data_IF_453629708875
#
_entry.id   IF_453629708875
#
_cell.length_a   1.000
_cell.length_b   1.000
_cell.length_c   1.000
_cell.angle_alpha   90.00
_cell.angle_beta   90.00
_cell.angle_gamma   90.00
#
_symmetry.space_group_name_H-M   'P 1'
#
loop_
_entity.id
_entity.type
_entity.pdbx_description
1 polymer ?
#
# COMPACT_ATOMS: atom_id res chain seq x y z
N UNK A 1 -8.74 11.75 15.86
CA UNK A 1 -8.41 13.30 15.55
C UNK A 1 -8.59 13.68 14.48
N UNK A 2 -9.55 14.95 13.89
CA UNK A 2 -10.10 16.02 12.38
C UNK A 2 -8.48 16.37 12.19
N UNK A 3 -8.24 15.69 10.80
CA UNK A 3 -7.24 16.57 9.68
C UNK A 3 -7.87 17.80 9.75
N UNK A 4 -7.40 18.94 10.29
CA UNK A 4 -7.31 20.46 9.41
C UNK A 4 -7.84 20.24 8.02
N UNK A 5 -8.71 21.69 7.57
CA UNK A 5 -8.72 21.81 6.13
C UNK A 5 -7.94 21.79 5.44
N UNK A 6 -7.58 21.15 4.39
CA UNK A 6 -6.46 21.51 3.60
C UNK A 6 -5.40 20.74 3.81
N UNK A 7 -5.47 19.51 4.71
CA UNK A 7 -4.43 18.14 5.56
C UNK A 7 -5.37 16.68 4.35
N UNK A 8 -4.49 16.05 4.76
CA UNK A 8 -5.08 14.87 4.65
C UNK A 8 -4.51 13.90 5.74
N UNK A 9 -4.98 12.36 5.79
CA UNK A 9 -4.45 11.79 7.04
C UNK A 9 -3.59 10.58 5.78
N UNK A 10 -2.63 10.07 6.14
CA UNK A 10 -1.86 9.07 5.55
C UNK A 10 -1.20 7.96 6.93
N UNK A 11 -1.36 6.75 5.64
CA UNK A 11 -0.27 5.92 6.52
C UNK A 11 0.35 4.80 5.31
N UNK A 12 1.26 4.33 6.12
CA UNK A 12 2.18 3.13 4.92
C UNK A 12 2.09 2.31 5.79
N UNK A 13 2.21 0.57 5.01
CA UNK A 13 2.16 -0.78 5.29
C UNK A 13 3.38 -0.79 4.63
N UNK A 14 3.68 -1.50 5.56
CA UNK A 14 5.39 -3.00 4.61
C UNK A 14 4.27 -3.99 4.87
N UNK A 15 4.12 -4.58 3.47
CA UNK A 15 3.59 -6.06 3.28
C UNK A 15 4.77 -6.96 3.23
N UNK A 16 5.15 -7.63 3.99
CA UNK A 16 6.30 -8.45 4.05
C UNK A 16 5.83 -10.09 3.38
N UNK A 17 6.36 -10.75 2.55
CA UNK A 17 5.70 -12.21 1.96
C UNK A 17 6.35 -13.08 2.76
N UNK A 18 5.51 -14.00 2.89
CA UNK A 18 5.63 -15.47 3.72
C UNK A 18 6.11 -16.07 2.58
N UNK A 19 4.90 -17.75 2.49
CA UNK A 19 4.60 -18.03 1.58
C UNK A 19 4.30 -18.24 0.40
N UNK A 20 3.98 -18.52 -0.85
CA UNK A 20 3.01 -18.33 -1.54
C UNK A 20 1.78 -17.58 -1.94
N UNK A 21 2.06 -16.61 -2.69
CA UNK A 21 0.99 -16.05 -3.88
C UNK A 21 0.34 -14.34 -2.74
N UNK A 22 0.68 -13.48 -3.79
CA UNK A 22 0.17 -11.95 -3.66
C UNK A 22 -1.36 -11.99 -3.36
N UNK A 23 -1.75 -12.36 -1.74
CA UNK A 23 -3.31 -12.82 -1.82
C UNK A 23 -3.73 -11.76 -1.30
N UNK A 24 -3.56 -10.44 -1.27
CA UNK A 24 -3.66 -9.34 -0.42
C UNK A 24 -4.93 -9.18 -0.98
N UNK A 25 -6.34 -8.49 -0.68
CA UNK A 25 -7.65 -8.79 -1.25
C UNK A 25 -7.84 -7.08 -0.54
N UNK A 26 -7.48 -5.86 -1.34
CA UNK A 26 -7.77 -4.55 -1.30
C UNK A 26 -9.56 -4.18 -0.83
N UNK A 27 -9.85 -3.73 -0.20
CA UNK A 27 -11.23 -3.01 0.17
C UNK A 27 -11.47 -1.97 -1.16
N UNK A 28 -12.69 -2.32 -1.57
CA UNK A 28 -13.89 -1.62 -2.75
C UNK A 28 -13.07 -0.17 -2.26
N UNK A 29 -13.34 0.26 -0.92
CA UNK A 29 -12.54 1.69 -1.35
C UNK A 29 -11.43 2.46 -1.72
N UNK A 30 -10.68 1.26 -2.01
CA UNK A 30 -9.21 1.77 -2.26
C UNK A 30 -9.09 1.82 -3.84
N UNK A 31 -8.74 3.39 -3.80
CA UNK A 31 -8.43 3.50 -5.07
C UNK A 31 -7.08 3.56 -6.05
N UNK A 32 -6.79 2.54 -7.11
CA UNK A 32 -5.47 2.30 -7.45
C UNK A 32 -5.55 3.15 -9.01
N UNK A 33 -4.28 3.63 -9.00
CA UNK A 33 -3.87 3.68 -9.91
C UNK A 33 -4.41 2.88 -11.04
N UNK A 34 -4.93 3.34 -12.66
CA UNK A 34 -5.83 2.52 -13.50
C UNK A 34 -6.95 1.24 -13.10
N UNK A 35 -7.59 2.13 -11.81
CA UNK A 35 -8.26 0.48 -11.35
C UNK A 35 -7.71 -0.62 -11.23
N UNK A 36 -6.40 -0.58 -10.81
CA UNK A 36 -5.64 -2.38 -10.51
C UNK A 36 -5.07 -2.13 -9.22
N UNK A 37 -5.31 -2.80 -8.27
CA UNK A 37 -4.31 -3.16 -7.13
C UNK A 37 -2.78 -3.58 -7.79
N UNK A 38 -1.82 -2.77 -7.36
CA UNK A 38 -0.64 -3.30 -7.31
C UNK A 38 -0.30 -4.94 -7.73
N UNK A 39 0.78 -4.98 -8.09
CA UNK A 39 1.44 -6.21 -8.34
C UNK A 39 2.38 -6.68 -7.25
N UNK A 40 2.20 -7.47 -6.52
CA UNK A 40 3.07 -7.59 -4.82
C UNK A 40 4.01 -8.27 -5.50
N UNK A 41 4.99 -8.49 -4.44
CA UNK A 41 6.42 -9.00 -4.14
C UNK A 41 5.90 -10.52 -4.07
N UNK A 42 6.52 -11.46 -4.68
CA UNK A 42 5.86 -13.07 -5.18
C UNK A 42 6.93 -13.45 -4.13
N UNK A 43 7.94 -13.40 -4.04
CA UNK A 43 9.55 -14.02 -3.73
C UNK A 43 9.10 -14.19 -2.04
N UNK A 44 9.73 -15.48 -1.33
CA UNK A 44 9.40 -15.39 0.06
C UNK A 44 10.71 -14.63 0.93
N UNK A 45 10.50 -13.33 2.07
CA UNK A 45 11.11 -12.24 2.36
C UNK A 45 11.53 -11.64 1.56
N UNK A 46 11.07 -11.28 0.67
CA UNK A 46 10.57 -9.69 0.18
C UNK A 46 9.60 -9.01 0.39
N UNK A 47 9.33 -7.69 0.56
CA UNK A 47 8.41 -6.61 0.73
C UNK A 47 7.93 -6.06 -0.09
N UNK A 48 6.74 -5.03 0.00
CA UNK A 48 6.05 -4.26 -0.70
C UNK A 48 6.17 -3.08 0.55
N UNK A 49 6.09 -1.75 -0.38
CA UNK A 49 5.57 -0.67 0.81
C UNK A 49 4.71 0.28 -0.02
N UNK A 50 3.49 0.29 0.98
CA UNK A 50 2.06 0.78 0.29
C UNK A 50 2.01 2.29 0.80
N UNK A 51 1.58 3.70 0.51
CA UNK A 51 0.89 4.41 1.27
C UNK A 51 -0.72 4.82 1.02
N UNK A 52 -1.04 4.97 1.77
CA UNK A 52 -2.62 5.43 1.97
C UNK A 52 -2.94 6.75 1.72
N UNK A 53 -3.68 7.39 1.35
CA UNK A 53 -3.58 8.65 1.62
C UNK A 53 -5.67 8.81 1.47
N UNK A 54 -6.03 9.41 2.69
CA UNK A 54 -7.30 9.27 2.66
C UNK A 54 -8.00 10.52 1.79
N UNK A 55 -9.36 10.38 0.76
CA UNK A 55 -10.08 10.91 0.46
C UNK A 55 -11.11 10.60 0.56
N UNK A 56 -12.42 11.64 0.23
CA UNK A 56 -13.77 11.75 0.45
C UNK A 56 -14.16 10.32 1.33
N UNK A 57 -14.48 9.41 0.06
CA UNK A 57 -15.39 8.16 0.89
C UNK A 57 -14.19 6.93 0.86
N UNK A 58 -13.04 7.25 0.57
CA UNK A 58 -11.85 5.91 0.61
C UNK A 58 -10.58 6.21 0.92
N UNK A 59 -9.87 5.68 0.24
CA UNK A 59 -8.25 5.92 -0.07
C UNK A 59 -7.65 5.75 -0.94
N UNK A 60 -6.58 6.84 -1.62
CA UNK A 60 -5.90 6.38 -2.64
C UNK A 60 -4.70 5.52 -2.24
N UNK A 61 -4.68 4.71 -3.34
CA UNK A 61 -3.50 3.61 -2.94
C UNK A 61 -2.35 4.00 -3.96
N UNK A 62 -1.07 4.31 -3.20
CA UNK A 62 0.11 4.53 -3.62
C UNK A 62 1.20 3.33 -3.56
N UNK A 63 1.56 2.72 -5.03
CA UNK A 63 2.37 1.48 -4.45
C UNK A 63 4.16 1.83 -5.27
N UNK A 64 5.06 2.30 -4.34
CA UNK A 64 6.41 2.80 -4.83
C UNK A 64 7.05 1.06 -5.06
N UNK A 65 6.72 0.87 -6.34
CA UNK A 65 7.44 -0.68 -6.73
C UNK A 65 8.94 -0.82 -7.10
N UNK A 66 9.82 0.04 -7.10
CA UNK A 66 11.04 0.50 -7.23
C UNK A 66 12.16 0.91 -6.73
N UNK A 67 12.09 1.90 -5.52
CA UNK A 67 13.17 2.46 -5.11
C UNK A 67 14.13 2.24 -3.99
N UNK A 68 13.19 1.28 -2.88
CA UNK A 68 13.45 1.05 -1.57
C UNK A 68 13.76 -0.72 -1.38
N UNK A 69 14.79 -0.79 -0.63
CA UNK A 69 15.01 -2.22 -0.42
C UNK A 69 14.15 -1.93 1.57
N UNK A 70 12.96 -2.33 0.87
CA UNK A 70 12.53 -2.56 2.12
C UNK A 70 12.59 -3.98 2.45
N UNK A 71 13.29 -4.90 1.90
CA UNK A 71 13.34 -6.32 2.54
C UNK A 71 14.19 -6.31 3.41
N UNK A 72 14.90 -5.37 3.99
CA UNK A 72 15.78 -4.94 5.42
C UNK A 72 14.66 -5.11 7.18
N UNK A 73 15.08 -5.93 7.51
CA UNK A 73 14.09 -5.89 8.62
C UNK A 73 14.39 -4.64 9.56
N UNK A 74 12.90 -4.10 9.97
CA UNK A 74 12.92 -3.24 11.36
C UNK A 74 13.33 -3.55 12.47
#
# INVERSE_FOLDING_TARGET
TDVPAGYTWSFTVRLRQGTGANKVTFPASVHWSSKRPPVLAYEAGTADLLTFMSVDNGWLGISDGSWFDVSVPA
#
